data_IF_580825210497
#
_entry.id   IF_580825210497
#
_cell.length_a   1.000
_cell.length_b   1.000
_cell.length_c   1.000
_cell.angle_alpha   90.00
_cell.angle_beta   90.00
_cell.angle_gamma   90.00
#
_symmetry.space_group_name_H-M   'P 1'
#
loop_
_entity.id
_entity.type
_entity.pdbx_description
1 polymer ?
#
# COMPACT_ATOMS: atom_id res chain seq x y z
N UNK A 1 -2.08 17.28 -2.06
CA UNK A 1 -2.27 16.97 -3.59
C UNK A 1 -3.21 16.28 -3.81
N UNK A 2 -3.96 16.42 -4.86
CA UNK A 2 -4.84 15.56 -5.27
C UNK A 2 -4.37 14.51 -6.62
N UNK A 3 -4.76 12.77 -6.38
CA UNK A 3 -3.97 11.97 -6.74
C UNK A 3 -5.31 11.45 -7.96
N UNK A 4 -5.18 11.57 -9.26
CA UNK A 4 -6.24 10.98 -9.79
C UNK A 4 -6.02 9.57 -9.75
N UNK A 5 -4.87 9.11 -10.19
CA UNK A 5 -4.36 7.52 -10.03
C UNK A 5 -4.96 6.91 -8.95
N UNK A 6 -5.77 7.50 -7.57
CA UNK A 6 -6.09 6.63 -6.45
C UNK A 6 -7.81 6.49 -6.67
N UNK A 7 -8.54 6.97 -7.66
CA UNK A 7 -9.62 6.67 -8.35
C UNK A 7 -9.73 5.20 -8.44
N UNK A 8 -10.68 4.14 -8.49
CA UNK A 8 -11.12 3.03 -8.49
C UNK A 8 -11.93 2.56 -8.51
N UNK A 9 -12.42 1.26 -8.72
CA UNK A 9 -13.59 0.56 -8.60
C UNK A 9 -13.45 -0.64 -7.65
N UNK A 10 -13.86 -1.29 -7.18
CA UNK A 10 -14.34 -2.65 -6.36
C UNK A 10 -14.36 -3.22 -7.54
N UNK A 11 -13.96 -5.02 -7.07
CA UNK A 11 -14.60 -5.65 -8.30
C UNK A 11 -16.52 -6.40 -7.74
N UNK A 12 -16.86 -5.46 -6.64
CA UNK A 12 -18.21 -5.30 -6.30
C UNK A 12 -18.53 -4.19 -7.18
N UNK A 13 -18.15 -3.44 -8.12
CA UNK A 13 -18.71 -2.48 -9.09
C UNK A 13 -18.58 -0.68 -8.20
N UNK A 14 -18.50 -0.92 -7.12
CA UNK A 14 -18.86 0.28 -6.10
C UNK A 14 -17.12 1.53 -6.43
N UNK A 15 -17.64 2.60 -5.89
CA UNK A 15 -16.78 3.45 -5.97
C UNK A 15 -15.87 3.14 -4.63
N UNK A 16 -14.37 3.30 -5.27
CA UNK A 16 -13.26 2.69 -4.41
C UNK A 16 -12.15 3.47 -4.14
N UNK A 17 -10.49 3.16 -3.64
CA UNK A 17 -9.52 3.91 -3.31
C UNK A 17 -8.45 2.87 -3.69
N UNK A 18 -7.55 3.05 -4.48
CA UNK A 18 -6.21 2.79 -4.42
C UNK A 18 -5.10 3.53 -4.69
N UNK A 19 -5.37 3.13 -3.01
CA UNK A 19 -4.11 3.61 -2.17
C UNK A 19 -2.59 3.54 -2.61
N UNK A 20 -2.41 2.15 -3.56
CA UNK A 20 -1.38 2.08 -4.05
C UNK A 20 -0.36 2.85 -5.21
N UNK A 21 -1.86 3.27 -5.71
CA UNK A 21 -1.56 3.59 -7.43
C UNK A 21 -1.49 5.05 -6.96
N UNK A 22 -2.29 5.47 -5.91
CA UNK A 22 -2.27 7.19 -5.23
C UNK A 22 -0.60 7.64 -4.90
N UNK A 23 -0.06 6.62 -4.17
CA UNK A 23 1.04 6.52 -3.87
C UNK A 23 2.15 6.74 -5.06
N UNK A 24 2.39 5.95 -5.58
CA UNK A 24 2.83 5.57 -7.02
C UNK A 24 2.97 6.64 -7.46
N UNK A 25 1.99 7.66 -7.86
CA UNK A 25 1.41 8.87 -8.43
C UNK A 25 2.27 9.88 -8.01
N UNK A 26 2.39 10.08 -6.77
CA UNK A 26 2.78 10.71 -5.95
C UNK A 26 4.39 10.69 -5.79
N UNK A 27 4.96 9.46 -5.45
CA UNK A 27 6.32 9.13 -5.81
C UNK A 27 7.03 9.53 -7.12
N UNK A 28 6.37 9.37 -8.39
CA UNK A 28 6.75 9.69 -9.44
C UNK A 28 7.29 11.34 -9.76
N UNK A 29 6.19 12.08 -9.08
CA UNK A 29 5.87 13.08 -9.48
C UNK A 29 7.41 14.14 -8.31
N UNK A 30 7.42 13.11 -7.63
CA UNK A 30 8.37 13.22 -6.66
C UNK A 30 10.12 13.10 -7.13
N UNK A 31 10.04 12.35 -8.33
CA UNK A 31 11.27 11.52 -9.11
C UNK A 31 11.47 10.49 -8.19
N UNK A 32 11.05 9.64 -7.25
CA UNK A 32 11.51 9.03 -6.28
C UNK A 32 11.27 7.61 -7.53
N UNK A 33 12.14 6.88 -7.43
CA UNK A 33 12.13 5.35 -8.31
C UNK A 33 11.05 3.98 -7.26
N UNK A 34 10.00 3.78 -7.46
CA UNK A 34 9.36 2.61 -7.01
C UNK A 34 9.53 1.18 -7.15
N UNK A 35 9.76 0.14 -6.08
CA UNK A 35 9.84 -1.04 -6.51
C UNK A 35 8.56 -1.27 -5.78
N UNK A 36 7.58 -2.44 -6.78
CA UNK A 36 6.23 -2.49 -6.25
C UNK A 36 6.32 -4.29 -5.93
N UNK A 37 5.88 -4.03 -4.53
CA UNK A 37 5.37 -5.22 -3.70
C UNK A 37 4.07 -5.47 -3.84
N UNK A 38 3.49 -6.65 -4.31
CA UNK A 38 1.94 -7.19 -4.32
C UNK A 38 1.60 -7.54 -3.32
N UNK A 39 -0.12 -7.20 -3.02
CA UNK A 39 -0.71 -7.90 -2.14
C UNK A 39 -1.70 -6.93 -1.97
N UNK A 40 -2.63 -8.09 -1.83
CA UNK A 40 -3.91 -7.14 -0.61
C UNK A 40 -4.08 -7.57 0.11
N UNK A 41 -3.87 -7.14 1.64
CA UNK A 41 -4.45 -7.31 2.93
C UNK A 41 -5.64 -8.33 2.99
N UNK A 42 -6.78 -7.78 2.36
CA UNK A 42 -8.19 -8.27 2.20
C UNK A 42 -8.45 -9.31 1.54
N UNK A 43 -7.79 -9.51 0.14
CA UNK A 43 -7.86 -10.94 -0.73
C UNK A 43 -7.00 -12.19 -0.44
N UNK A 44 -5.97 -11.43 0.44
CA UNK A 44 -5.40 -12.68 0.36
C UNK A 44 -5.28 -13.32 1.91
N UNK A 45 -5.62 -14.55 2.19
CA UNK A 45 -6.00 -15.11 3.40
C UNK A 45 -5.02 -15.24 4.74
N UNK A 46 -3.66 -15.82 3.91
CA UNK A 46 -2.48 -15.50 4.47
C UNK A 46 -1.89 -14.41 5.17
N UNK A 47 -2.74 -12.95 4.75
CA UNK A 47 -1.98 -11.46 5.51
C UNK A 47 -3.31 -11.21 6.62
N UNK A 48 -3.18 -10.59 7.60
CA UNK A 48 -4.27 -9.97 8.35
C UNK A 48 -4.72 -8.75 7.55
N UNK A 49 -5.79 -8.69 8.02
CA UNK A 49 -6.84 -7.50 7.41
C UNK A 49 -7.86 -7.07 8.30
N UNK A 50 -8.08 -6.11 8.54
CA UNK A 50 -9.23 -5.50 9.79
C UNK A 50 -9.74 -4.96 9.16
N UNK A 51 -10.14 -4.28 7.89
CA UNK A 51 -11.43 -4.65 6.99
C UNK A 51 -12.38 -6.21 6.81
N UNK A 52 -11.65 -6.70 6.90
CA UNK A 52 -12.08 -8.50 6.53
C UNK A 52 -12.88 -9.11 7.94
N UNK A 53 -11.46 -8.90 8.63
CA UNK A 53 -11.49 -9.50 10.35
C UNK A 53 -12.25 -9.18 11.32
N UNK A 54 -11.77 -7.31 11.37
CA UNK A 54 -11.85 -7.18 12.33
C UNK A 54 -10.71 -6.85 13.39
N UNK A 55 -11.10 -7.32 14.75
CA UNK A 55 -10.08 -7.65 15.47
C UNK A 55 -8.64 -8.63 15.58
N UNK A 56 -7.74 -8.06 14.65
CA UNK A 56 -6.98 -9.19 14.17
C UNK A 56 -5.06 -8.89 14.30
N UNK A 57 -4.49 -9.06 14.36
CA UNK A 57 -3.04 -9.07 13.95
C UNK A 57 -2.16 -7.81 13.32
N UNK A 58 -1.05 -7.57 13.39
CA UNK A 58 -0.59 -6.05 12.78
C UNK A 58 0.71 -6.67 12.04
N UNK A 59 0.88 -5.97 11.26
CA UNK A 59 2.03 -5.87 10.73
C UNK A 59 3.07 -4.32 10.93
N UNK A 60 4.40 -4.60 10.86
CA UNK A 60 5.15 -3.70 11.08
C UNK A 60 6.21 -3.18 9.76
N UNK A 61 6.49 -2.58 9.25
CA UNK A 61 7.55 -1.81 8.23
C UNK A 61 8.45 -1.33 9.04
N UNK A 62 9.58 -2.02 8.95
CA UNK A 62 10.71 -2.05 9.66
C UNK A 62 12.21 -1.17 8.78
N UNK A 63 12.19 -0.06 8.88
CA UNK A 63 13.38 0.57 8.11
C UNK A 63 14.71 0.97 9.01
N UNK A 64 15.90 0.69 8.98
CA UNK A 64 17.20 0.86 9.77
C UNK A 64 18.18 1.49 8.78
N UNK A 65 18.80 2.30 8.88
CA UNK A 65 20.13 2.70 8.75
C UNK A 65 21.26 1.71 9.65
N UNK A 66 22.10 0.92 8.77
CA UNK A 66 22.94 0.44 9.41
C UNK A 66 24.39 1.49 9.20
N UNK A 67 24.94 2.04 10.26
CA UNK A 67 26.08 2.45 10.29
C UNK A 67 27.56 1.38 9.63
N UNK A 68 28.22 1.56 9.25
CA UNK A 68 29.34 0.40 8.68
C UNK A 68 30.44 1.47 9.58
N UNK A 69 31.04 0.37 10.78
CA UNK A 69 32.15 1.33 11.08
C UNK A 69 33.34 0.72 10.54
N UNK A 70 34.41 1.95 10.28
CA UNK A 70 35.53 2.42 9.49
C UNK A 70 36.45 1.13 10.09
#
# INVERSE_FOLDING_TARGET
ATTPAAAARSWAGTPAIDVAAGVVEQLAEAGVGVRWVAGCTREEPDLYSYRRDGRTGRFAGVALRRSVTA
#
